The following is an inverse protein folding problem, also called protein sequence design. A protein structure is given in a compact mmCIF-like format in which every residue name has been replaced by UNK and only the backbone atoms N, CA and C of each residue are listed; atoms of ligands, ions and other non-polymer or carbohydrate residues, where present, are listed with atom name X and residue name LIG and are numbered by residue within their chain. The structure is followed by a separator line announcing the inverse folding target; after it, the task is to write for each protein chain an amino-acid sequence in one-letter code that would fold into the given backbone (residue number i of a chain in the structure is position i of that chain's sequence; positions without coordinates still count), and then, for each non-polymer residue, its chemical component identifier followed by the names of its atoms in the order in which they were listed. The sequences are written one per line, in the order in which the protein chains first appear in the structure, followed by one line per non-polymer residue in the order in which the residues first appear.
data_IF_825651245915
#
_entry.id   IF_825651245915
#
_cell.length_a   1.000
_cell.length_b   1.000
_cell.length_c   1.000
_cell.angle_alpha   90.00
_cell.angle_beta   90.00
_cell.angle_gamma   90.00
#
_symmetry.space_group_name_H-M   'P 1'
#
loop_
_entity.id
_entity.type
_entity.pdbx_description
1 polymer ?
#
# COMPACT_ATOMS: atom_id res chain seq x y z
N UNK A 1 -16.04 2.90 8.07
CA UNK A 1 -15.85 2.72 6.46
C UNK A 1 -14.68 2.39 6.12
N UNK A 2 -14.37 1.37 5.06
CA UNK A 2 -12.73 1.71 4.57
C UNK A 2 -12.79 2.01 3.41
N UNK A 3 -11.45 3.43 3.93
CA UNK A 3 -11.58 4.70 2.31
C UNK A 3 -11.34 3.90 0.79
N UNK A 4 -10.39 2.99 0.89
CA UNK A 4 -10.48 1.71 -0.18
C UNK A 4 -11.65 1.80 -1.25
N UNK A 5 -12.79 1.35 -0.29
CA UNK A 5 -14.01 1.21 -0.92
C UNK A 5 -15.08 2.51 -1.36
N UNK A 6 -14.84 3.57 -0.68
CA UNK A 6 -15.25 4.68 -1.26
C UNK A 6 -14.56 5.38 -2.51
N UNK A 7 -13.14 4.90 -2.49
CA UNK A 7 -12.29 5.14 -4.10
C UNK A 7 -12.83 4.45 -4.62
N UNK A 8 -12.93 2.99 -4.74
CA UNK A 8 -13.18 2.06 -5.89
C UNK A 8 -14.67 2.94 -5.94
N UNK A 9 -15.63 2.76 -5.30
CA UNK A 9 -17.05 3.70 -5.69
C UNK A 9 -16.80 4.75 -6.42
N UNK A 10 -16.05 5.81 -6.17
CA UNK A 10 -15.78 7.34 -6.52
C UNK A 10 -15.11 6.78 -8.38
N UNK A 11 -14.38 5.76 -8.28
CA UNK A 11 -13.90 5.37 -9.19
C UNK A 11 -14.63 5.41 -10.61
N UNK A 12 -15.60 4.22 -10.22
CA UNK A 12 -16.64 3.81 -10.93
C UNK A 12 -17.51 4.96 -11.36
N UNK A 13 -18.00 5.88 -10.79
CA UNK A 13 -18.89 7.15 -10.37
C UNK A 13 -18.92 7.75 -11.41
N UNK A 14 -17.16 8.55 -11.33
CA UNK A 14 -16.80 9.61 -11.84
C UNK A 14 -15.52 9.41 -12.68
N UNK A 15 -15.46 8.02 -13.28
CA UNK A 15 -14.73 7.59 -14.45
C UNK A 15 -12.95 7.94 -14.57
N UNK A 16 -12.62 7.33 -12.81
CA UNK A 16 -11.08 7.94 -12.30
C UNK A 16 -10.54 6.51 -13.36
N UNK A 17 -9.04 6.53 -13.67
CA UNK A 17 -8.32 5.49 -13.39
C UNK A 17 -7.57 5.18 -12.74
N UNK A 18 -7.35 3.82 -12.17
CA UNK A 18 -6.41 3.73 -11.26
C UNK A 18 -5.24 3.03 -11.16
N UNK A 19 -4.00 3.16 -10.72
CA UNK A 19 -2.63 2.55 -10.67
C UNK A 19 -2.74 2.02 -9.63
N UNK A 20 -1.68 0.55 -9.84
CA UNK A 20 -1.43 0.27 -8.16
C UNK A 20 0.41 0.44 -8.38
N UNK A 21 0.88 0.68 -6.81
CA UNK A 21 2.03 0.69 -6.43
C UNK A 21 2.31 -0.27 -5.32
N UNK A 22 3.57 -1.20 -5.36
CA UNK A 22 4.21 -1.49 -4.17
C UNK A 22 5.14 -1.17 -3.97
N UNK A 23 5.87 -0.89 -2.37
CA UNK A 23 6.92 -0.49 -1.67
C UNK A 23 7.59 -1.48 -1.38
N UNK A 24 8.55 -1.32 -2.22
CA UNK A 24 10.00 -2.54 -1.94
C UNK A 24 10.21 -2.53 -0.57
N UNK A 25 10.14 -3.69 0.36
CA UNK A 25 10.49 -3.54 1.63
C UNK A 25 10.08 -2.10 2.45
N UNK A 26 8.59 -1.67 2.73
CA UNK A 26 8.43 -0.82 2.75
C UNK A 26 9.03 0.01 4.17
N UNK A 27 9.14 -0.72 5.14
CA UNK A 27 9.74 -0.37 6.45
C UNK A 27 11.51 -0.10 5.94
N UNK A 28 11.86 -0.55 5.43
CA UNK A 28 13.40 -0.04 4.92
C UNK A 28 13.54 0.89 4.34
N UNK A 29 12.78 1.83 3.50
CA UNK A 29 12.40 2.95 3.28
C UNK A 29 12.18 3.71 4.12
N UNK A 30 12.31 3.99 5.57
CA UNK A 30 11.94 4.95 6.71
C UNK A 30 13.48 4.79 7.87
N UNK A 31 13.48 5.73 7.78
CA UNK A 31 13.95 5.95 9.62
C UNK A 31 13.42 6.06 10.47
N UNK A 32 14.08 5.22 11.75
CA UNK A 32 14.05 4.95 13.15
C UNK A 32 14.07 6.79 13.66
N UNK A 33 12.95 7.06 14.56
CA UNK A 33 13.33 8.27 15.27
C UNK A 33 14.04 8.18 16.68
N UNK A 34 14.06 7.08 17.15
CA UNK A 34 14.31 6.51 18.11
C UNK A 34 15.85 5.29 17.65
N UNK A 35 16.44 4.90 18.79
CA UNK A 35 17.67 4.51 18.98
C UNK A 35 17.18 3.33 18.95
N UNK A 36 17.44 2.09 18.45
CA UNK A 36 17.47 0.86 18.29
C UNK A 36 18.29 0.18 18.24
N UNK A 37 18.96 -1.05 19.08
CA UNK A 37 20.01 -1.61 19.34
C UNK A 37 19.39 -3.33 19.00
N UNK A 38 19.74 -3.88 18.31
CA UNK A 38 19.73 -5.56 18.37
C UNK A 38 21.22 -6.18 18.43
N UNK A 39 20.95 -7.77 18.68
CA UNK A 39 21.77 -8.43 18.69
C UNK A 39 22.24 -8.57 17.19
N UNK A 40 23.39 -9.16 16.94
CA UNK A 40 23.37 -9.53 15.31
C UNK A 40 22.83 -10.81 15.16
N UNK A 41 21.91 -10.48 13.51
CA UNK A 41 21.35 -11.91 13.75
C UNK A 41 21.90 -12.83 13.39
N UNK A 42 21.42 -13.91 13.25
CA UNK A 42 22.55 -15.86 13.17
C UNK A 42 23.24 -15.93 11.98
N UNK A 43 24.45 -15.75 12.08
CA UNK A 43 24.98 -16.48 10.54
C UNK A 43 26.10 -15.01 10.19
N UNK A 44 25.79 -13.42 11.03
CA UNK A 44 26.42 -12.58 10.64
C UNK A 44 27.90 -12.31 11.98
N UNK A 45 28.32 -12.69 12.09
CA UNK A 45 29.69 -12.36 12.38
C UNK A 45 29.38 -10.68 13.60
N UNK A 46 29.97 -10.92 14.29
CA UNK A 46 29.84 -10.00 15.65
C UNK A 46 30.60 -10.36 16.61
N UNK A 47 31.78 -8.93 17.38
CA UNK A 47 32.41 -8.99 18.35
C UNK A 47 31.95 -9.67 19.20
N UNK A 48 32.51 -9.94 20.60
CA UNK A 48 31.97 -10.27 21.74
C UNK A 48 31.51 -8.76 22.85
N UNK A 49 30.27 -8.38 22.49
CA UNK A 49 29.93 -7.50 23.23
C UNK A 49 29.28 -7.08 22.90
N UNK A 50 29.03 -6.39 21.75
CA UNK A 50 28.74 -5.80 20.76
C UNK A 50 27.19 -5.94 20.23
N UNK A 51 26.83 -4.87 19.85
CA UNK A 51 25.27 -4.76 19.70
C UNK A 51 25.17 -4.31 18.21
N UNK A 52 24.45 -4.22 16.92
CA UNK A 52 24.05 -3.34 15.91
C UNK A 52 22.67 -3.01 16.11
N UNK A 53 23.38 -1.33 16.13
CA UNK A 53 22.26 -0.06 16.04
C UNK A 53 21.37 -0.41 14.56
N UNK A 54 20.21 -0.40 14.84
CA UNK A 54 19.18 -0.04 13.44
C UNK A 54 19.20 1.46 13.08
N UNK A 55 19.26 1.72 11.74
CA UNK A 55 18.93 3.25 11.19
C UNK A 55 17.57 3.20 10.36
N UNK A 56 17.33 2.14 10.32
CA UNK A 56 16.04 1.94 9.30
C UNK A 56 15.51 0.82 10.05
N UNK A 57 13.92 0.98 9.71
CA UNK A 57 13.27 0.34 10.36
C UNK A 57 12.74 -1.18 9.80
N UNK A 58 12.37 -2.06 10.32
CA UNK A 58 12.59 -2.96 9.43
C UNK A 58 11.09 -4.01 10.55
N UNK A 59 10.73 -4.72 9.48
CA UNK A 59 9.58 -5.32 10.08
C UNK A 59 9.80 -6.50 11.52
N UNK A 60 8.68 -6.57 11.91
CA UNK A 60 8.67 -6.94 13.66
C UNK A 60 9.34 -5.92 14.54
N UNK A 61 9.61 -4.71 14.40
CA UNK A 61 9.39 -3.73 15.25
C UNK A 61 8.39 -3.20 15.54
N UNK A 62 7.59 -2.89 16.58
CA UNK A 62 6.80 -2.66 17.25
C UNK A 62 6.49 -0.59 16.16
N UNK A 63 7.61 -0.16 16.40
CA UNK A 63 7.55 1.23 15.53
C UNK A 63 7.84 1.45 14.07
N UNK A 64 7.91 -0.06 13.18
CA UNK A 64 8.03 -0.23 11.80
C UNK A 64 6.60 0.58 11.00
N UNK A 65 5.62 0.18 11.45
CA UNK A 65 4.62 1.01 10.62
C UNK A 65 4.32 2.36 10.63
N UNK A 66 4.72 3.08 11.89
CA UNK A 66 4.47 4.27 12.12
C UNK A 66 5.76 4.79 11.77
N UNK A 67 7.02 4.47 11.10
CA UNK A 67 8.29 4.77 10.86
C UNK A 67 7.86 5.21 9.63
N UNK A 68 7.42 4.12 8.94
CA UNK A 68 6.92 4.26 7.36
C UNK A 68 5.73 5.02 7.05
N UNK A 69 4.16 5.34 7.55
CA UNK A 69 3.38 5.66 7.69
C UNK A 69 3.91 7.35 8.15
N UNK A 70 4.86 7.81 8.89
CA UNK A 70 5.13 9.13 8.89
C UNK A 70 6.34 9.81 8.03
N UNK A 71 7.22 8.49 7.22
CA UNK A 71 7.46 8.55 5.87
C UNK A 71 7.05 9.14 4.26
N UNK A 72 6.03 8.23 4.46
CA UNK A 72 4.89 8.38 3.69
C UNK A 72 4.36 9.71 3.58
N UNK A 73 4.12 9.62 4.68
CA UNK A 73 3.12 11.26 4.99
C UNK A 73 3.88 12.37 4.85
N UNK A 74 5.02 12.45 5.21
CA UNK A 74 6.02 13.65 5.09
C UNK A 74 5.84 13.76 3.57
N UNK A 75 6.45 12.86 2.66
CA UNK A 75 6.28 13.34 1.13
C UNK A 75 5.06 13.53 0.53
N UNK A 76 3.75 13.29 0.63
CA UNK A 76 2.34 13.78 0.24
C UNK A 76 2.26 14.88 1.02
N UNK A 77 2.52 15.31 2.43
CA UNK A 77 2.40 16.98 3.00
C UNK A 77 3.09 17.87 2.08
N UNK A 78 4.36 17.53 1.33
CA UNK A 78 5.30 18.29 0.63
C UNK A 78 4.96 18.40 -0.87
N UNK A 79 3.85 17.61 -1.27
CA UNK A 79 3.22 17.84 -2.18
C UNK A 79 1.90 17.87 -2.09
N UNK A 80 1.93 19.02 -0.95
CA UNK A 80 0.16 19.59 -1.13
C UNK A 80 -0.68 18.84 -1.08
N UNK A 81 -0.64 17.31 -1.08
CA UNK A 81 -1.57 16.42 -0.35
C UNK A 81 -2.36 16.83 1.15
N UNK A 82 -3.67 16.39 0.88
CA UNK A 82 -4.30 16.48 2.47
C UNK A 82 -4.22 15.06 2.89
N UNK A 83 -4.47 14.73 4.54
CA UNK A 83 -4.94 13.06 4.58
C UNK A 83 -6.09 13.43 5.11
N UNK A 84 -6.87 12.33 5.09
CA UNK A 84 -8.23 12.30 6.14
C UNK A 84 -7.95 12.34 6.97
N UNK A 85 -8.96 12.59 7.72
CA UNK A 85 -9.14 12.97 9.35
C UNK A 85 -9.87 11.48 9.53
N UNK A 86 -10.77 10.83 8.87
CA UNK A 86 -11.18 9.23 9.15
C UNK A 86 -10.12 8.45 8.36
N UNK A 87 -9.21 8.52 7.78
CA UNK A 87 -7.70 7.11 7.42
C UNK A 87 -7.05 8.06 7.59
N UNK A 88 -5.87 7.43 8.04
CA UNK A 88 -4.10 8.28 8.23
C UNK A 88 -3.62 7.82 6.74
N UNK A 89 -4.27 6.62 6.25
CA UNK A 89 -2.92 6.09 5.06
C UNK A 89 -4.21 6.01 3.76
N UNK A 90 -5.05 7.67 3.91
CA UNK A 90 -5.49 8.41 2.98
C UNK A 90 -5.46 9.74 2.13
N UNK A 91 -4.46 9.68 1.18
CA UNK A 91 -4.49 10.94 0.65
C UNK A 91 -4.94 11.52 -0.29
N UNK A 92 -5.53 12.58 -0.45
CA UNK A 92 -5.84 13.46 -1.67
C UNK A 92 -5.38 14.92 -1.59
N UNK A 93 -5.41 15.40 -3.14
CA UNK A 93 -4.88 16.48 -3.64
C UNK A 93 -5.86 16.88 -4.46
N UNK A 94 -6.72 18.11 -4.58
CA UNK A 94 -7.51 19.07 -5.69
C UNK A 94 -6.21 19.50 -6.14
N UNK A 95 -6.98 19.19 -8.22
CA UNK A 95 -6.61 19.82 -9.18
C UNK A 95 -7.47 20.23 -10.26
N UNK A 96 -6.90 20.38 -10.98
CA UNK A 96 -7.98 21.34 -12.64
C UNK A 96 -8.73 20.25 -12.34
N UNK A 97 -8.54 19.19 -12.77
CA UNK A 97 -9.25 18.16 -13.48
C UNK A 97 -10.04 17.39 -12.19
N UNK A 98 -10.17 17.71 -10.93
CA UNK A 98 -10.68 16.84 -9.74
C UNK A 98 -9.76 17.18 -8.62
N UNK A 99 -9.30 15.50 -8.76
CA UNK A 99 -8.81 15.13 -7.38
C UNK A 99 -7.50 14.13 -7.82
N UNK A 100 -6.88 13.99 -6.93
CA UNK A 100 -5.68 12.73 -7.02
C UNK A 100 -5.76 12.11 -5.99
N UNK A 101 -5.97 10.62 -5.78
CA UNK A 101 -6.51 9.81 -4.01
C UNK A 101 -5.16 8.90 -4.21
N UNK A 102 -4.98 8.76 -3.60
CA UNK A 102 -3.83 8.03 -2.71
C UNK A 102 -4.39 6.80 -1.63
N UNK A 103 -4.64 5.39 -1.72
CA UNK A 103 -4.63 4.41 -0.56
C UNK A 103 -3.46 3.98 -0.38
N UNK A 104 -3.09 4.54 0.82
CA UNK A 104 -1.73 3.07 1.66
C UNK A 104 -2.68 1.80 2.16
N UNK A 105 -1.90 0.76 2.11
CA UNK A 105 -2.13 -0.12 2.94
C UNK A 105 -0.40 -0.93 3.04
N UNK A 106 0.48 -0.25 4.34
CA UNK A 106 1.63 -1.45 4.33
C UNK A 106 2.57 -0.87 2.98
N UNK A 107 2.88 -1.97 2.56
CA UNK A 107 3.53 -1.97 1.26
C UNK A 107 2.49 -1.71 0.07
N UNK A 108 1.25 -2.49 -0.18
CA UNK A 108 0.32 -1.92 -1.04
C UNK A 108 -0.18 -0.52 -1.18
N UNK A 109 0.40 -0.08 -2.53
CA UNK A 109 -0.89 1.42 -2.37
C UNK A 109 -1.52 1.51 -4.04
N UNK A 110 -3.06 2.33 -4.13
CA UNK A 110 -3.69 2.73 -4.88
C UNK A 110 -3.47 3.93 -5.28
N UNK A 111 -3.51 4.58 -6.79
CA UNK A 111 -2.87 6.00 -7.07
C UNK A 111 -4.81 5.81 -7.73
N UNK A 112 -5.55 6.82 -7.71
CA UNK A 112 -6.58 6.72 -8.61
C UNK A 112 -6.66 8.95 -8.83
N UNK A 113 -6.83 8.63 -10.43
CA UNK A 113 -6.75 10.16 -10.72
C UNK A 113 -7.38 10.34 -12.35
N UNK A 114 -8.38 11.39 -12.56
CA UNK A 114 -8.75 11.51 -13.79
C UNK A 114 -7.71 11.56 -15.00
N UNK A 115 -6.85 12.04 -14.85
CA UNK A 115 -5.67 12.31 -16.09
C UNK A 115 -4.15 11.58 -15.39
N UNK A 116 -3.55 10.35 -16.54
CA UNK A 116 -2.51 9.49 -16.38
C UNK A 116 -1.08 10.46 -16.48
N UNK A 117 -1.49 11.29 -16.20
CA UNK A 117 0.04 12.49 -15.97
C UNK A 117 -0.41 12.32 -14.57
N UNK A 118 -1.13 13.04 -13.77
CA UNK A 118 -1.49 12.86 -12.61
C UNK A 118 -1.15 11.78 -11.58
N UNK A 119 -1.40 10.40 -12.29
CA UNK A 119 -0.75 9.01 -12.06
C UNK A 119 0.75 9.33 -12.19
N UNK A 120 1.09 9.57 -13.21
CA UNK A 120 2.62 9.71 -13.16
C UNK A 120 3.36 10.33 -12.30
N UNK A 121 2.62 12.17 -12.09
CA UNK A 121 3.47 12.88 -11.06
C UNK A 121 3.51 11.86 -9.97
N UNK A 122 2.55 11.37 -9.29
CA UNK A 122 2.51 10.91 -7.92
C UNK A 122 3.29 9.65 -7.97
N UNK A 123 3.01 8.74 -8.98
CA UNK A 123 4.14 7.93 -9.53
C UNK A 123 5.86 8.13 -9.11
N UNK A 124 6.32 9.09 -10.10
CA UNK A 124 7.35 9.78 -9.73
C UNK A 124 8.18 10.20 -8.34
N UNK A 125 7.31 11.11 -7.69
CA UNK A 125 7.12 11.62 -6.64
C UNK A 125 7.45 10.31 -5.66
N UNK A 126 6.69 9.26 -5.88
CA UNK A 126 7.28 8.18 -5.03
C UNK A 126 8.47 7.64 -4.94
N UNK A 127 8.89 7.24 -6.41
CA UNK A 127 10.03 6.63 -6.64
C UNK A 127 11.20 7.58 -6.13
N UNK A 128 10.74 8.98 -6.65
CA UNK A 128 12.47 9.64 -6.23
C UNK A 128 12.65 9.51 -4.29
N UNK A 129 11.98 9.24 -3.70
CA UNK A 129 11.65 9.30 -2.46
C UNK A 129 11.81 8.06 -1.48
N UNK A 130 11.36 6.51 -2.36
CA UNK A 130 11.28 5.19 -2.08
C UNK A 130 11.71 4.01 -2.94
N UNK A 131 11.90 2.98 -2.76
CA UNK A 131 11.78 2.11 -3.94
C UNK A 131 10.43 1.47 -3.55
N UNK A 132 10.24 1.67 -4.87
CA UNK A 132 8.60 1.11 -5.56
C UNK A 132 9.00 0.41 -6.85
N UNK A 133 7.77 -0.37 -6.72
CA UNK A 133 7.50 -1.30 -7.79
C UNK A 133 6.20 -0.61 -8.57
N UNK A 134 5.86 -0.44 -9.49
CA UNK A 134 4.57 -0.53 -10.68
C UNK A 134 4.66 -1.60 -10.71
N UNK A 135 3.11 -1.71 -10.55
CA UNK A 135 2.34 -3.12 -10.69
C UNK A 135 0.99 -3.18 -12.31
N UNK A 136 1.40 -1.36 -12.90
CA UNK A 136 0.21 -0.80 -13.48
C UNK A 136 -1.26 -0.94 -12.85
N UNK A 137 -2.21 -1.04 -14.07
CA UNK A 137 -3.41 -0.77 -13.73
C UNK A 137 -3.60 -1.83 -12.50
N UNK A 138 -4.53 -1.00 -11.24
CA UNK A 138 -4.85 -2.01 -10.07
C UNK A 138 -6.24 -2.80 -10.49
N UNK A 139 -5.21 -4.26 -10.05
CA UNK A 139 -6.05 -5.41 -10.16
C UNK A 139 -6.52 -6.22 -8.49
N UNK A 140 -5.77 -5.80 -8.11
CA UNK A 140 -5.05 -6.69 -6.52
C UNK A 140 -5.00 -5.56 -5.17
N UNK A 141 -6.00 -5.25 -4.71
CA UNK A 141 -5.59 -4.55 -2.73
C UNK A 141 -6.24 -5.59 -1.93
N UNK A 142 -5.34 -5.41 -0.19
CA UNK A 142 -6.11 -6.26 0.52
C UNK A 142 -6.93 -7.76 0.23
N UNK A 143 -5.93 -8.44 -0.82
CA UNK A 143 -6.68 -9.35 -0.97
C UNK A 143 -8.37 -9.65 -1.96
N UNK A 144 -8.66 -8.49 -2.02
CA UNK A 144 -9.45 -8.21 -3.38
C UNK A 144 -8.70 -8.19 -4.10
N UNK A 145 -9.72 -8.58 -5.64
CA UNK A 145 -9.78 -8.69 -7.09
C UNK A 145 -10.48 -7.74 -7.57
N UNK A 146 -9.75 -6.83 -8.39
CA UNK A 146 -11.02 -6.21 -8.85
C UNK A 146 -10.88 -5.87 -9.88
N UNK A 147 -11.82 -6.31 -10.92
CA UNK A 147 -12.11 -6.34 -12.12
C UNK A 147 -13.12 -4.76 -12.84
N UNK A 148 -12.35 -3.54 -13.47
CA UNK A 148 -13.36 -2.74 -13.51
C UNK A 148 -13.44 -2.39 -14.93
N UNK A 149 -14.36 -2.61 -15.58
CA UNK A 149 -15.17 -2.26 -16.92
C UNK A 149 -15.34 -1.19 -17.23
N UNK A 150 -14.86 0.15 -17.42
CA UNK A 150 -15.04 1.22 -18.05
C UNK A 150 -16.03 1.34 -18.68
N UNK A 151 -16.13 0.52 -19.69
CA UNK A 151 -17.28 0.34 -21.24
C UNK A 151 -18.41 0.43 -20.52
N UNK A 152 -18.95 -0.46 -19.96
CA UNK A 152 -19.95 -0.97 -18.86
C UNK A 152 -20.33 0.08 -17.64
N UNK A 153 -19.16 0.89 -17.09
CA UNK A 153 -19.29 1.62 -16.08
C UNK A 153 -19.55 0.68 -14.49
N UNK A 154 -18.87 -0.58 -14.64
CA UNK A 154 -18.98 -1.36 -13.45
C UNK A 154 -17.89 -1.87 -12.57
N UNK A 155 -17.69 -2.13 -11.73
CA UNK A 155 -16.60 -2.68 -11.15
C UNK A 155 -16.92 -3.76 -10.28
N UNK A 156 -16.12 -5.12 -10.32
CA UNK A 156 -16.47 -5.85 -9.42
C UNK A 156 -15.42 -6.42 -8.63
N UNK A 157 -15.46 -6.91 -7.27
CA UNK A 157 -14.97 -7.37 -6.19
C UNK A 157 -14.86 -8.70 -6.45
N UNK A 158 -13.68 -9.64 -6.27
CA UNK A 158 -13.85 -10.36 -6.30
C UNK A 158 -13.09 -10.96 -4.60
N UNK A 159 -13.04 -12.01 -3.97
CA UNK A 159 -12.25 -12.70 -3.16
C UNK A 159 -11.92 -14.28 -3.21
N UNK A 160 -12.25 -14.62 -4.92
CA UNK A 160 -12.28 -16.19 -5.16
C UNK A 160 -10.33 -16.65 -4.51
N UNK A 161 -9.59 -16.25 -4.79
CA UNK A 161 -8.24 -16.32 -4.38
C UNK A 161 -7.84 -16.38 -3.14
N UNK A 162 -8.38 -15.61 -1.50
CA UNK A 162 -8.61 -15.77 -0.52
C UNK A 162 -9.05 -17.08 -0.19
N UNK A 163 -10.55 -17.30 -0.90
CA UNK A 163 -11.51 -18.39 -0.28
C UNK A 163 -10.32 -19.57 -1.12
N UNK A 164 -9.81 -19.59 -2.15
CA UNK A 164 -8.94 -20.72 -2.54
C UNK A 164 -7.44 -21.44 -1.32
N UNK A 165 -6.96 -19.84 -0.98
CA UNK A 165 -6.13 -19.38 0.09
C UNK A 165 -6.08 -20.69 1.36
N UNK A 166 -7.60 -19.98 1.73
CA UNK A 166 -8.01 -20.66 3.13
C UNK A 166 -8.48 -21.96 2.70
N UNK A 167 -9.29 -22.19 2.23
CA UNK A 167 -9.49 -23.85 1.26
C UNK A 167 -8.12 -24.76 1.49
N UNK A 168 -7.38 -24.27 0.88
CA UNK A 168 -5.65 -24.79 0.56
C UNK A 168 -5.22 -24.96 2.23
N UNK A 169 -5.01 -23.59 3.32
CA UNK A 169 -4.44 -24.27 3.86
C UNK A 169 -4.76 -24.82 5.32
N UNK A 170 -6.57 -25.18 5.24
CA UNK A 170 -6.92 -26.03 5.85
C UNK A 170 -6.93 -27.57 5.36
N UNK A 171 -6.64 -27.77 4.30
CA UNK A 171 -6.64 -28.75 3.65
C UNK A 171 -7.76 -29.62 3.30
N UNK A 172 -8.49 -28.72 2.89
CA UNK A 172 -10.55 -28.75 2.54
C UNK A 172 -10.90 -28.80 1.15
N UNK A 173 -9.79 -28.63 0.29
CA UNK A 173 -9.86 -28.78 -1.50
C UNK A 173 -10.86 -29.78 -1.33
N UNK A 174 -10.34 -31.15 -1.02
CA UNK A 174 -11.68 -32.22 -1.28
C UNK A 174 -12.57 -32.30 -0.20
N UNK A 175 -13.12 -31.43 0.63
CA UNK A 175 -13.99 -31.68 1.50
C UNK A 175 -15.48 -32.35 0.73
N UNK A 176 -15.84 -33.67 1.30
CA UNK A 176 -17.27 -33.48 1.43
C UNK A 176 -18.18 -32.38 0.98
N UNK A 177 -18.82 -32.05 -0.06
CA UNK A 177 -20.04 -31.36 0.79
C UNK A 177 -21.12 -32.44 1.40
N UNK A 178 -20.96 -32.19 2.69
CA UNK A 178 -22.25 -32.88 3.78
C UNK A 178 -23.79 -32.45 2.92
N UNK A 179 -24.35 -33.01 2.37
CA UNK A 179 -25.89 -33.37 1.88
C UNK A 179 -26.38 -33.33 3.16
#
# INVERSE_FOLDING_TARGET
MNSIRVVLAVCVAYDYVMEQLDADAAFLNSKLGELFNMNAPFGVKNAKGMVRTLEKAIYGLKQGARAWNKATRNVFLKKNFKISGADRCFYEKSTQNGFVYVCLHVDDMIIAAKAWDEIHEVNETLKNAFKMKELGGAKFILRMIFDHDKNAGTLMIKQTRYIADVVKRFNQQNARKDC
#
